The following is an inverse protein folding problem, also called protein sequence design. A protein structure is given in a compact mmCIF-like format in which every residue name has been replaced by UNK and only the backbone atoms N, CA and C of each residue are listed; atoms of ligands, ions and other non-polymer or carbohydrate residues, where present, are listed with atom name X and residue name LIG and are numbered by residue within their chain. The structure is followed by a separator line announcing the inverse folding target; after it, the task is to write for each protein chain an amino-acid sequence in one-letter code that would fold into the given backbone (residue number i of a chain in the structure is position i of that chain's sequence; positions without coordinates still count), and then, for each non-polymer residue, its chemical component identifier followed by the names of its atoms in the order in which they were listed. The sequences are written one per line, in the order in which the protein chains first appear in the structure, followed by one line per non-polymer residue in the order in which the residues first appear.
data_IF_196281903828
#
_entry.id   IF_196281903828
#
_cell.length_a   1.000
_cell.length_b   1.000
_cell.length_c   1.000
_cell.angle_alpha   90.00
_cell.angle_beta   90.00
_cell.angle_gamma   90.00
#
_symmetry.space_group_name_H-M   'P 1'
#
loop_
_entity.id
_entity.type
_entity.pdbx_description
1 polymer ?
#
# COMPACT_ATOMS: atom_id res chain seq x y z
N UNK A 1 -17.02 3.31 3.40
CA UNK A 1 -16.35 4.24 4.22
C UNK A 1 -15.38 5.05 4.05
N UNK A 2 -15.35 6.47 4.12
CA UNK A 2 -14.03 7.26 4.47
C UNK A 2 -13.45 7.10 5.36
N UNK A 3 -12.20 6.58 5.57
CA UNK A 3 -11.59 6.83 6.81
C UNK A 3 -11.57 8.19 7.71
N UNK A 4 -10.92 8.10 8.70
CA UNK A 4 -11.33 9.59 9.47
C UNK A 4 -9.79 9.57 9.73
N UNK A 5 -9.21 8.32 10.65
CA UNK A 5 -8.09 8.09 11.17
C UNK A 5 -7.40 6.83 10.50
N UNK A 6 -5.77 6.90 10.64
CA UNK A 6 -5.02 6.14 10.08
C UNK A 6 -4.62 4.78 11.28
N UNK A 7 -5.01 3.50 11.02
CA UNK A 7 -5.02 2.43 11.78
C UNK A 7 -3.65 2.44 12.15
N UNK A 8 -2.67 2.45 13.49
CA UNK A 8 -1.56 2.62 13.69
C UNK A 8 -0.66 1.39 13.31
N UNK A 9 -1.35 0.48 13.45
CA UNK A 9 -1.09 -0.89 12.97
C UNK A 9 -0.84 -1.15 11.23
N UNK A 10 -1.54 -0.47 11.13
CA UNK A 10 -1.85 -0.52 9.53
C UNK A 10 -0.76 -0.25 8.15
N UNK A 11 0.08 -1.33 7.87
CA UNK A 11 0.99 -1.22 6.93
C UNK A 11 0.68 -0.31 5.95
N UNK A 12 1.59 0.36 5.37
CA UNK A 12 1.59 1.28 3.91
C UNK A 12 1.18 0.61 2.86
N UNK A 13 1.67 -0.90 2.42
CA UNK A 13 1.44 -0.97 1.32
C UNK A 13 -0.12 -1.74 1.59
N UNK A 14 -0.92 -1.92 2.52
CA UNK A 14 -2.19 -2.30 2.88
C UNK A 14 -2.97 -1.04 2.53
N UNK A 15 -2.32 0.19 2.91
CA UNK A 15 -2.97 1.85 2.38
C UNK A 15 -3.29 1.71 1.22
N UNK A 16 -1.89 1.25 0.26
CA UNK A 16 -1.76 1.37 -1.09
C UNK A 16 -2.65 1.18 -1.98
N UNK A 17 -3.02 -0.31 -1.15
CA UNK A 17 -3.93 -1.16 -2.48
C UNK A 17 -5.24 -0.90 -1.98
N UNK A 18 -5.57 -0.86 -0.82
CA UNK A 18 -6.69 -0.11 -0.46
C UNK A 18 -7.29 1.27 -1.02
N UNK A 19 -5.78 2.59 -0.95
CA UNK A 19 -6.51 3.30 -1.23
C UNK A 19 -5.60 3.71 -2.74
N UNK A 20 -5.54 3.49 -3.98
CA UNK A 20 -4.19 3.84 -4.47
C UNK A 20 -3.54 5.47 -4.82
N UNK A 21 -4.55 6.30 -4.78
CA UNK A 21 -4.55 7.40 -4.79
C UNK A 21 -3.38 7.92 -3.63
N UNK A 22 -3.32 7.35 -2.08
CA UNK A 22 -2.37 7.68 -1.81
C UNK A 22 -0.82 7.19 -2.10
N UNK A 23 -0.54 6.56 -3.17
CA UNK A 23 0.60 5.99 -4.07
C UNK A 23 0.90 7.62 -4.44
N UNK A 24 0.64 8.56 -4.85
CA UNK A 24 1.04 9.59 -5.05
C UNK A 24 1.64 10.72 -4.08
N UNK A 25 1.09 10.22 -3.07
CA UNK A 25 1.79 11.31 -1.43
C UNK A 25 2.71 10.14 -1.24
N UNK A 26 2.77 8.96 -1.20
CA UNK A 26 4.57 8.46 -1.37
C UNK A 26 5.57 8.87 -2.33
N UNK A 27 4.99 8.98 -3.41
CA UNK A 27 5.84 9.85 -4.19
C UNK A 27 6.64 10.53 -4.01
N UNK A 28 5.49 11.91 -4.04
CA UNK A 28 5.90 13.25 -3.31
C UNK A 28 6.61 12.95 -2.18
N UNK A 29 7.21 12.70 -1.28
CA UNK A 29 7.51 12.22 0.05
C UNK A 29 8.93 11.39 -0.25
N UNK A 30 9.02 10.69 -1.61
CA UNK A 30 10.03 9.84 -1.69
C UNK A 30 10.41 8.69 -0.87
N UNK A 31 9.16 8.29 -0.72
CA UNK A 31 9.17 7.18 0.07
C UNK A 31 9.48 5.42 -0.64
N UNK A 32 10.60 5.05 -0.07
CA UNK A 32 11.57 3.99 -0.86
C UNK A 32 10.59 2.59 -1.12
N UNK A 33 9.58 2.36 0.27
CA UNK A 33 8.91 1.15 0.12
C UNK A 33 7.56 1.42 -1.06
N UNK A 34 7.76 1.97 -1.88
CA UNK A 34 6.74 1.66 -3.23
C UNK A 34 7.07 0.52 -4.16
N UNK A 35 6.20 -1.02 -4.02
CA UNK A 35 6.54 -2.08 -4.85
C UNK A 35 7.87 -3.02 -3.92
N UNK A 36 8.39 -2.36 -2.72
CA UNK A 36 9.53 -3.15 -2.26
C UNK A 36 8.53 -4.44 -1.49
N UNK A 37 8.93 -5.59 -1.51
CA UNK A 37 7.74 -7.20 -0.82
C UNK A 37 7.65 -6.69 0.53
N UNK A 38 9.03 -6.33 0.77
CA UNK A 38 9.10 -6.02 2.14
C UNK A 38 8.17 -4.62 3.43
N UNK A 39 8.15 -4.05 1.87
CA UNK A 39 6.49 -2.90 2.34
C UNK A 39 5.67 -2.96 3.05
N UNK A 40 5.39 -4.65 3.50
CA UNK A 40 4.48 -5.21 4.26
C UNK A 40 4.11 -4.98 5.87
N UNK A 41 5.53 -4.49 6.31
CA UNK A 41 6.46 -4.34 7.42
C UNK A 41 6.51 -3.12 8.43
N UNK A 42 5.92 -1.86 7.00
CA UNK A 42 6.45 -0.89 7.47
C UNK A 42 5.19 -0.08 8.15
N UNK A 43 4.58 0.57 9.41
CA UNK A 43 3.67 1.28 9.70
C UNK A 43 3.82 2.70 9.18
N UNK A 44 2.49 3.50 8.99
CA UNK A 44 3.04 5.31 8.85
C UNK A 44 3.79 5.83 9.73
N UNK A 45 4.19 4.91 10.93
CA UNK A 45 4.97 6.00 11.90
C UNK A 45 6.49 4.87 11.48
N UNK A 46 6.78 3.89 11.02
CA UNK A 46 8.00 3.42 10.92
C UNK A 46 8.17 4.22 9.40
N UNK A 47 7.50 4.26 8.15
CA UNK A 47 7.76 5.02 7.44
C UNK A 47 8.60 6.33 7.59
N UNK A 48 7.32 7.23 8.45
CA UNK A 48 7.94 8.18 8.82
C UNK A 48 9.38 8.71 9.60
N UNK A 49 9.77 7.72 10.49
CA UNK A 49 11.17 8.13 11.14
C UNK A 49 12.00 7.49 10.28
N UNK A 50 12.08 6.82 9.15
CA UNK A 50 12.99 5.95 8.68
C UNK A 50 13.18 7.46 7.53
N UNK A 51 12.22 7.68 7.08
CA UNK A 51 12.66 8.96 6.35
C UNK A 51 12.59 10.72 6.63
N UNK A 52 12.76 10.77 8.10
CA UNK A 52 12.88 11.24 8.73
C UNK A 52 12.18 12.86 8.36
N UNK A 53 10.60 12.00 8.37
CA UNK A 53 9.72 13.32 7.97
C UNK A 53 8.85 13.78 9.06
N UNK A 54 7.77 14.35 9.23
CA UNK A 54 6.81 14.81 10.19
C UNK A 54 5.80 14.17 10.12
N UNK A 55 5.09 12.36 10.72
CA UNK A 55 4.74 11.86 11.10
C UNK A 55 2.61 12.20 10.77
N UNK A 56 2.52 13.58 11.42
CA UNK A 56 1.43 14.09 11.41
C UNK A 56 1.16 14.39 10.25
N UNK A 57 1.68 15.69 9.37
CA UNK A 57 1.31 16.05 8.14
C UNK A 57 1.44 15.07 7.15
N UNK A 58 2.24 13.92 6.89
CA UNK A 58 2.22 12.82 6.35
C UNK A 58 1.16 12.24 6.42
N UNK A 59 0.58 11.75 7.82
CA UNK A 59 -0.82 10.74 8.05
C UNK A 59 -1.78 11.95 7.45
N UNK A 60 -1.92 13.12 7.64
CA UNK A 60 -3.07 13.67 6.75
C UNK A 60 -2.94 13.71 5.74
N UNK A 61 -2.08 14.14 5.18
CA UNK A 61 -2.03 13.96 3.59
C UNK A 61 -2.97 12.68 2.81
N UNK A 62 -2.28 11.88 3.47
CA UNK A 62 -2.88 10.21 3.27
C UNK A 62 -4.42 10.31 3.63
N UNK A 63 -4.81 10.61 4.77
CA UNK A 63 -6.12 10.48 4.95
C UNK A 63 -6.68 11.18 4.08
N UNK A 64 -6.64 12.98 3.72
CA UNK A 64 -6.93 13.54 2.56
C UNK A 64 -7.01 12.73 1.10
N UNK A 65 -5.47 11.83 0.78
CA UNK A 65 -5.71 11.22 -0.37
C UNK A 65 -6.67 9.48 -0.48
N UNK A 66 -7.06 9.22 0.74
CA UNK A 66 -7.84 8.29 1.11
C UNK A 66 -8.91 8.70 0.45
N UNK A 67 -10.04 9.80 1.32
CA UNK A 67 -10.95 9.98 1.27
C UNK A 67 -11.57 10.95 -0.19
N UNK A 68 -10.66 11.28 -1.05
CA UNK A 68 -10.24 11.82 -2.30
C UNK A 68 -10.50 10.25 -3.59
N UNK A 69 -10.15 9.01 -2.91
CA UNK A 69 -10.01 8.19 -4.16
C UNK A 69 -11.31 7.65 -4.19
N UNK A 70 -11.28 7.38 -6.08
CA UNK A 70 -12.27 7.27 -6.32
C UNK A 70 -13.28 5.50 -6.40
N UNK A 71 -11.47 5.13 -6.53
CA UNK A 71 -11.42 3.26 -6.28
C UNK A 71 -11.66 2.81 -4.95
N UNK A 72 -11.85 3.48 -3.79
CA UNK A 72 -11.83 2.70 -2.45
C UNK A 72 -13.08 1.88 -1.91
N UNK A 73 -13.96 1.95 -3.22
CA UNK A 73 -15.37 0.98 -3.22
C UNK A 73 -15.08 -0.01 -4.63
N UNK A 74 -13.77 0.47 -4.97
CA UNK A 74 -13.75 -0.72 -6.00
C UNK A 74 -13.02 -2.10 -5.48
N UNK A 75 -12.94 -3.21 -5.84
CA UNK A 75 -12.14 -5.02 -5.94
C UNK A 75 -10.71 -4.26 -5.88
N UNK A 76 -10.23 -4.35 -5.23
CA UNK A 76 -8.93 -4.86 -5.22
C UNK A 76 -8.44 -5.08 -7.24
N UNK A 77 -7.30 -4.53 -7.65
CA UNK A 77 -6.88 -5.37 -8.70
C UNK A 77 -5.89 -6.35 -8.65
N UNK A 78 -5.74 -6.54 -7.06
CA UNK A 78 -5.23 -7.84 -6.78
C UNK A 78 -6.03 -9.05 -6.72
N UNK A 79 -7.63 -8.59 -5.94
CA UNK A 79 -8.51 -9.36 -5.87
C UNK A 79 -9.08 -10.18 -7.05
N UNK A 80 -8.93 -9.51 -7.92
CA UNK A 80 -9.48 -10.56 -9.63
C UNK A 80 -9.04 -11.73 -9.60
N UNK A 81 -7.68 -11.67 -9.17
CA UNK A 81 -7.03 -13.17 -9.92
C UNK A 81 -6.54 -14.36 -8.59
N UNK A 82 -7.10 -14.35 -7.36
CA UNK A 82 -6.76 -15.53 -6.54
C UNK A 82 -6.92 -17.07 -6.75
N UNK A 83 -8.03 -16.80 -8.05
CA UNK A 83 -8.13 -18.60 -8.13
C UNK A 83 -7.91 -18.59 -9.28
N UNK A 84 -6.36 -18.93 -9.79
CA UNK A 84 -6.13 -20.08 -10.48
C UNK A 84 -4.75 -20.71 -10.01
N UNK A 85 -4.65 -22.01 -9.16
CA UNK A 85 -3.31 -22.37 -8.56
C UNK A 85 -3.46 -23.61 -8.73
N UNK A 86 -4.02 -23.90 -10.21
CA UNK A 86 -4.12 -25.10 -10.63
C UNK A 86 -3.51 -25.50 -11.56
N UNK A 87 -2.02 -26.37 -12.06
CA UNK A 87 -1.66 -27.01 -12.59
C UNK A 87 -0.60 -25.89 -13.48
N UNK A 88 0.63 -25.64 -13.25
CA UNK A 88 2.42 -26.25 -13.87
C UNK A 88 2.68 -27.66 -13.43
N UNK A 89 2.24 -28.35 -13.90
CA UNK A 89 2.56 -29.67 -13.81
C UNK A 89 3.09 -29.80 -15.49
N UNK A 90 4.94 -29.98 -15.18
CA UNK A 90 5.66 -30.51 -15.99
C UNK A 90 6.33 -29.16 -16.53
N UNK A 91 7.64 -28.53 -16.09
CA UNK A 91 8.72 -28.29 -17.32
C UNK A 91 10.22 -28.36 -16.64
N UNK A 92 10.78 -29.38 -17.69
CA UNK A 92 12.15 -30.25 -16.91
C UNK A 92 13.03 -29.09 -16.55
N UNK A 93 14.02 -29.72 -15.50
CA UNK A 93 15.11 -28.85 -14.85
C UNK A 93 16.37 -29.07 -15.86
N UNK A 94 16.67 -27.70 -16.30
CA UNK A 94 17.22 -27.17 -17.13
C UNK A 94 18.59 -27.31 -16.22
N UNK A 95 19.81 -28.23 -16.80
CA UNK A 95 21.10 -28.15 -16.35
C UNK A 95 21.98 -27.42 -17.12
#
# INVERSE_FOLDING_TARGET
MKPSAIDPDMSVDEIMRRWPATIRVMIRHRMLCIGCPIGIFHTVADAAAAHAIDEAAFSAELLAAMRSDPSAAAPSAFETNAHNREARKGEPSCA
#
